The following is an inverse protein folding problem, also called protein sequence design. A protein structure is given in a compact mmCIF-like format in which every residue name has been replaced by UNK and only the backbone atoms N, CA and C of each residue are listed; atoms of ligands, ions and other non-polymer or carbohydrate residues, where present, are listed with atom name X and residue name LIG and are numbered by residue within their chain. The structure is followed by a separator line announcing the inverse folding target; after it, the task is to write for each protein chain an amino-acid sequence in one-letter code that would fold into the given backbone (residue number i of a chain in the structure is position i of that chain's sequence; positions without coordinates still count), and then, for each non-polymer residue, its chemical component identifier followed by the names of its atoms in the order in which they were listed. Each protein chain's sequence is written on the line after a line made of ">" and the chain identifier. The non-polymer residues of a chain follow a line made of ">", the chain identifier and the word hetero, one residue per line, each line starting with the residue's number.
data_IF_850630348769
#
_entry.id   IF_850630348769
#
_cell.length_a   1.000
_cell.length_b   1.000
_cell.length_c   1.000
_cell.angle_alpha   90.00
_cell.angle_beta   90.00
_cell.angle_gamma   90.00
#
_symmetry.space_group_name_H-M   'P 1'
#
loop_
_entity.id
_entity.type
_entity.pdbx_description
1 polymer ?
#
# COMPACT_ATOMS: atom_id res chain seq x y z
N UNK A 1 13.44 47.58 -101.01
CA UNK A 1 12.14 47.07 -100.25
C UNK A 1 11.57 45.52 -99.87
N UNK A 2 11.53 45.48 -99.11
CA UNK A 2 11.35 43.65 -98.39
C UNK A 2 12.27 42.73 -98.47
N UNK A 3 11.99 42.14 -97.34
CA UNK A 3 12.83 41.13 -97.33
C UNK A 3 14.17 40.76 -96.48
N UNK A 4 14.42 41.79 -95.46
CA UNK A 4 14.91 41.12 -94.00
C UNK A 4 13.89 40.46 -93.33
N UNK A 5 14.20 39.89 -92.53
CA UNK A 5 13.27 39.13 -90.97
C UNK A 5 12.58 38.02 -91.11
N UNK A 6 13.15 37.00 -92.44
CA UNK A 6 12.86 35.17 -91.94
C UNK A 6 13.88 34.33 -91.83
N UNK A 7 15.26 35.05 -91.38
CA UNK A 7 16.24 33.86 -91.17
C UNK A 7 17.04 33.90 -90.04
N UNK A 8 16.27 35.08 -88.99
CA UNK A 8 17.07 34.81 -87.64
C UNK A 8 16.43 33.98 -86.29
N UNK A 9 14.76 33.68 -86.83
CA UNK A 9 14.51 32.82 -85.88
C UNK A 9 14.69 31.33 -85.32
N UNK A 10 15.21 30.89 -86.54
CA UNK A 10 15.31 29.00 -86.14
C UNK A 10 16.62 28.66 -85.25
N UNK A 11 17.62 29.51 -85.34
CA UNK A 11 19.07 28.90 -84.86
C UNK A 11 19.25 29.17 -83.04
N UNK A 12 18.15 30.21 -82.49
CA UNK A 12 18.03 30.45 -81.17
C UNK A 12 17.58 29.39 -80.49
N UNK A 13 16.99 28.88 -81.08
CA UNK A 13 16.20 27.28 -80.19
C UNK A 13 16.72 25.95 -80.13
N UNK A 14 18.23 25.76 -80.94
CA UNK A 14 19.16 25.01 -80.35
C UNK A 14 19.94 24.87 -79.36
N UNK A 15 20.21 25.87 -78.77
CA UNK A 15 21.22 26.12 -77.48
C UNK A 15 20.71 26.21 -75.80
N UNK A 16 19.12 25.94 -76.36
CA UNK A 16 18.71 25.84 -74.72
C UNK A 16 18.41 24.38 -74.49
N UNK A 17 18.73 23.53 -75.21
CA UNK A 17 18.38 22.21 -74.72
C UNK A 17 19.38 21.37 -74.31
N UNK A 18 20.93 22.34 -74.23
CA UNK A 18 21.96 21.59 -73.70
C UNK A 18 22.66 21.99 -71.99
N UNK A 19 21.29 22.67 -71.55
CA UNK A 19 21.89 23.44 -70.22
C UNK A 19 20.66 23.45 -69.44
N UNK A 20 19.96 22.08 -68.64
CA UNK A 20 19.20 21.50 -68.26
C UNK A 20 19.52 20.11 -67.46
N UNK A 21 20.60 20.03 -67.36
CA UNK A 21 21.16 18.60 -66.82
C UNK A 21 21.99 19.26 -65.44
N UNK A 22 21.19 20.21 -64.59
CA UNK A 22 21.88 20.62 -63.28
C UNK A 22 20.81 19.48 -62.17
N UNK A 23 21.70 18.70 -61.69
CA UNK A 23 21.47 18.15 -60.11
C UNK A 23 20.16 17.77 -60.55
N UNK A 24 20.37 16.13 -61.24
CA UNK A 24 19.08 15.37 -60.37
C UNK A 24 20.14 15.24 -59.00
N UNK A 25 19.82 16.15 -58.40
CA UNK A 25 20.01 15.81 -56.50
C UNK A 25 19.03 14.22 -56.24
N UNK A 26 20.14 13.47 -55.95
CA UNK A 26 19.30 11.77 -55.05
C UNK A 26 19.14 13.17 -54.14
N UNK A 27 18.32 12.89 -53.57
CA UNK A 27 17.73 12.96 -52.41
C UNK A 27 17.79 11.74 -51.57
N UNK A 28 18.77 11.68 -51.44
CA UNK A 28 19.15 10.69 -50.40
C UNK A 28 17.66 10.98 -49.04
N UNK A 29 16.74 10.20 -49.44
CA UNK A 29 15.45 10.15 -48.56
C UNK A 29 16.75 9.51 -47.23
N UNK A 30 17.20 10.82 -46.28
CA UNK A 30 17.72 11.02 -45.14
C UNK A 30 16.86 10.27 -43.76
N UNK A 31 17.07 9.29 -43.91
CA UNK A 31 15.65 8.69 -42.39
C UNK A 31 16.43 9.51 -40.98
N UNK A 32 15.22 9.98 -41.19
CA UNK A 32 15.08 11.16 -39.70
C UNK A 32 16.04 10.06 -38.36
N UNK A 33 16.93 10.77 -38.28
CA UNK A 33 17.80 10.27 -37.03
C UNK A 33 16.72 9.37 -36.03
N UNK A 34 16.49 7.96 -35.78
CA UNK A 34 16.18 7.28 -34.81
C UNK A 34 15.90 8.16 -33.58
N UNK A 35 15.03 8.29 -33.41
CA UNK A 35 14.47 8.88 -31.88
C UNK A 35 16.01 8.39 -30.84
N UNK A 36 16.98 9.28 -30.38
CA UNK A 36 17.39 9.04 -29.32
C UNK A 36 17.12 8.90 -28.26
N UNK A 37 16.03 7.52 -28.29
CA UNK A 37 15.15 7.84 -26.25
C UNK A 37 16.05 6.77 -26.17
N UNK A 38 16.10 6.49 -24.64
CA UNK A 38 16.25 5.83 -23.63
C UNK A 38 15.47 5.33 -22.49
N UNK A 39 15.56 3.86 -21.93
CA UNK A 39 14.70 3.35 -21.04
C UNK A 39 14.80 2.92 -20.07
N UNK A 40 14.35 3.30 -19.24
CA UNK A 40 14.07 3.28 -17.64
C UNK A 40 13.54 1.58 -17.30
N UNK A 41 14.38 1.09 -16.73
CA UNK A 41 13.62 -0.32 -16.32
C UNK A 41 13.74 -0.62 -14.41
N UNK A 42 13.08 -1.18 -14.32
CA UNK A 42 12.72 -1.31 -12.48
C UNK A 42 12.24 -2.60 -11.95
N UNK A 43 12.40 -2.77 -10.82
CA UNK A 43 12.04 -3.81 -9.93
C UNK A 43 11.80 -3.14 -8.55
N UNK A 44 10.62 -3.76 -7.97
CA UNK A 44 9.78 -3.78 -6.75
C UNK A 44 10.19 -4.16 -5.53
N UNK A 45 11.09 -3.92 -4.80
CA UNK A 45 11.38 -5.10 -4.08
C UNK A 45 10.79 -4.27 -2.59
N UNK A 46 9.54 -5.32 -2.04
CA UNK A 46 9.18 -6.79 -2.63
C UNK A 46 8.14 -6.45 -3.95
N UNK A 47 8.18 -7.60 -4.96
CA UNK A 47 7.22 -7.31 -5.88
C UNK A 47 5.93 -6.86 -5.91
N UNK A 48 5.20 -6.54 -4.68
CA UNK A 48 3.85 -6.32 -4.84
C UNK A 48 3.85 -4.95 -3.87
N UNK A 49 4.60 -3.88 -3.91
CA UNK A 49 4.89 -2.96 -2.71
C UNK A 49 4.14 -1.99 -3.18
N UNK A 50 4.10 -1.90 -4.42
CA UNK A 50 3.43 -0.76 -5.10
C UNK A 50 2.17 -1.24 -6.07
N UNK A 51 1.16 -0.40 -6.31
CA UNK A 51 0.25 -0.24 -7.05
C UNK A 51 0.51 0.12 -8.35
N UNK A 52 1.27 1.58 -9.00
CA UNK A 52 1.88 2.17 -9.96
C UNK A 52 3.39 2.98 -9.17
N UNK A 53 3.95 3.42 -10.38
CA UNK A 53 5.11 3.79 -10.56
C UNK A 53 5.11 4.76 -11.21
N UNK A 54 5.40 5.85 -10.97
CA UNK A 54 5.25 7.59 -11.63
C UNK A 54 6.25 8.08 -11.76
N UNK A 55 6.99 8.69 -13.00
CA UNK A 55 8.24 8.72 -13.84
C UNK A 55 7.72 10.15 -13.79
N UNK A 56 8.15 11.45 -13.16
CA UNK A 56 7.92 12.97 -14.00
C UNK A 56 9.17 13.30 -14.13
N UNK A 57 9.63 14.09 -15.32
CA UNK A 57 10.36 14.81 -16.05
C UNK A 57 10.56 16.16 -15.38
N UNK A 58 11.60 16.76 -15.70
CA UNK A 58 11.93 17.93 -15.29
C UNK A 58 10.97 19.19 -15.62
N UNK A 59 10.29 19.08 -16.22
CA UNK A 59 9.19 19.55 -16.81
C UNK A 59 8.09 19.79 -16.28
N UNK A 60 7.37 18.88 -15.55
CA UNK A 60 6.40 17.94 -14.79
C UNK A 60 5.54 17.43 -15.23
N UNK A 61 5.84 17.03 -16.71
CA UNK A 61 4.98 16.00 -17.26
C UNK A 61 5.73 14.58 -16.99
N UNK A 62 4.19 13.51 -16.31
CA UNK A 62 4.43 12.65 -15.85
C UNK A 62 3.98 11.14 -17.16
N UNK A 63 4.10 10.12 -16.45
CA UNK A 63 4.25 8.67 -16.90
C UNK A 63 3.74 8.12 -15.58
N UNK A 64 3.16 6.92 -15.70
CA UNK A 64 2.88 5.89 -14.63
C UNK A 64 2.97 4.54 -15.59
N UNK A 65 3.43 3.54 -15.01
CA UNK A 65 3.95 2.60 -15.32
C UNK A 65 3.62 1.34 -13.73
N UNK A 66 2.42 0.10 -14.49
CA UNK A 66 1.80 -0.66 -13.33
C UNK A 66 3.07 -1.73 -13.77
N UNK A 67 3.68 -1.93 -12.05
CA UNK A 67 4.18 -3.12 -12.19
C UNK A 67 3.65 -4.49 -12.32
N UNK A 68 4.44 -5.25 -12.72
CA UNK A 68 3.65 -6.73 -12.88
C UNK A 68 4.08 -7.89 -11.70
N UNK A 69 3.62 -8.71 -11.66
CA UNK A 69 3.62 -10.14 -10.26
C UNK A 69 4.77 -10.26 -9.84
N UNK A 70 5.91 -10.00 -10.75
CA UNK A 70 7.15 -10.34 -9.98
C UNK A 70 7.53 -8.48 -9.78
N UNK A 71 7.43 -7.52 -9.81
CA UNK A 71 7.34 -6.36 -9.48
C UNK A 71 8.10 -5.43 -10.61
N UNK A 72 8.23 -6.16 -12.15
CA UNK A 72 8.54 -5.37 -12.95
C UNK A 72 8.15 -4.22 -13.37
N UNK A 73 8.54 -3.33 -13.88
CA UNK A 73 8.03 -2.37 -14.27
C UNK A 73 9.11 -1.24 -15.42
N UNK A 74 8.68 -0.48 -17.09
CA UNK A 74 9.37 0.34 -17.60
C UNK A 74 8.70 1.05 -17.97
N UNK A 75 9.62 2.24 -18.54
CA UNK A 75 9.50 2.93 -19.02
C UNK A 75 10.42 3.75 -20.62
N UNK A 76 9.99 2.66 -21.44
CA UNK A 76 10.56 3.00 -22.91
C UNK A 76 10.38 4.33 -23.59
N UNK A 77 11.11 5.00 -24.59
CA UNK A 77 10.63 5.90 -25.39
C UNK A 77 11.30 7.13 -24.67
N UNK A 78 12.41 7.41 -23.90
CA UNK A 78 12.27 8.71 -23.16
C UNK A 78 13.20 9.49 -23.74
N UNK A 79 13.27 10.62 -23.66
CA UNK A 79 13.74 11.60 -24.08
C UNK A 79 15.29 12.01 -23.11
N UNK A 80 16.22 11.87 -23.43
CA UNK A 80 17.79 12.20 -22.53
C UNK A 80 16.97 13.63 -21.53
N UNK A 81 17.30 13.13 -20.41
CA UNK A 81 17.31 14.23 -19.32
C UNK A 81 16.93 13.16 -17.86
N UNK A 82 16.91 14.07 -16.99
CA UNK A 82 16.65 13.62 -15.52
C UNK A 82 15.09 13.47 -15.00
N UNK A 83 14.96 12.43 -14.85
CA UNK A 83 13.39 11.48 -13.99
C UNK A 83 13.56 11.53 -12.36
N UNK A 84 12.23 11.89 -12.08
CA UNK A 84 12.13 11.58 -10.86
C UNK A 84 11.20 10.41 -10.60
N UNK A 85 11.20 9.10 -10.11
CA UNK A 85 11.02 8.08 -9.64
C UNK A 85 9.57 8.32 -8.33
N UNK A 86 8.25 7.76 -8.07
CA UNK A 86 7.65 7.82 -6.88
C UNK A 86 6.76 6.84 -7.52
N UNK A 87 6.30 5.91 -6.14
CA UNK A 87 5.53 4.67 -6.33
C UNK A 87 4.20 5.13 -4.91
N UNK A 88 3.39 4.85 -5.86
CA UNK A 88 1.90 4.47 -4.84
C UNK A 88 2.18 3.15 -4.04
N UNK A 89 2.96 3.13 -3.38
CA UNK A 89 2.79 2.26 -2.28
C UNK A 89 1.35 1.22 -1.62
N UNK A 90 1.41 0.15 -1.64
CA UNK A 90 0.12 -0.49 -1.08
C UNK A 90 0.11 -0.44 0.28
N UNK A 91 -0.77 -0.64 1.07
CA UNK A 91 -1.16 -0.08 2.59
C UNK A 91 -0.29 -0.91 3.53
N UNK A 92 0.29 -2.27 3.36
CA UNK A 92 1.48 -2.86 3.74
C UNK A 92 2.68 -2.04 3.81
N UNK A 93 2.87 -1.35 3.09
CA UNK A 93 4.17 -0.98 2.74
C UNK A 93 4.27 0.91 2.55
N UNK A 94 5.62 1.40 3.42
CA UNK A 94 6.12 2.72 3.00
C UNK A 94 6.69 2.95 1.88
N UNK A 95 6.42 3.74 0.98
CA UNK A 95 7.15 3.89 -0.26
C UNK A 95 8.56 4.66 -0.08
N UNK A 96 9.50 4.34 -0.58
CA UNK A 96 10.82 5.14 -0.31
C UNK A 96 10.53 6.50 -1.07
N UNK A 97 11.57 7.17 -0.93
CA UNK A 97 11.44 8.79 -1.27
C UNK A 97 11.78 8.63 -2.50
N UNK A 98 11.55 9.76 -2.87
CA UNK A 98 11.81 9.45 -4.37
C UNK A 98 12.79 9.70 -4.71
N UNK A 99 13.46 8.66 -6.47
CA UNK A 99 14.39 8.53 -6.63
C UNK A 99 14.90 9.35 -7.96
N UNK A 100 16.16 9.42 -8.41
CA UNK A 100 16.11 10.60 -9.77
C UNK A 100 16.73 9.48 -10.45
N UNK A 101 16.72 9.43 -12.02
CA UNK A 101 17.90 8.58 -12.84
C UNK A 101 17.79 9.53 -13.97
N UNK A 102 18.86 9.54 -14.49
CA UNK A 102 19.04 10.54 -15.54
C UNK A 102 19.24 9.51 -16.64
N UNK A 103 19.04 9.68 -17.79
CA UNK A 103 18.47 9.09 -18.70
C UNK A 103 19.05 9.63 -19.96
N UNK A 104 20.24 8.24 -20.74
CA UNK A 104 21.06 8.65 -21.47
C UNK A 104 20.37 8.15 -23.10
N UNK A 105 20.42 8.79 -24.14
CA UNK A 105 20.43 8.40 -25.34
C UNK A 105 20.57 6.73 -25.64
N UNK A 106 19.83 6.00 -26.20
CA UNK A 106 19.93 4.43 -26.62
C UNK A 106 19.73 3.43 -25.67
N UNK A 107 20.25 3.87 -23.95
CA UNK A 107 20.76 3.23 -23.14
C UNK A 107 19.46 2.96 -22.09
N UNK A 108 19.56 1.61 -21.19
CA UNK A 108 18.69 1.27 -20.60
C UNK A 108 19.05 1.45 -19.05
N UNK A 109 18.61 1.96 -18.25
CA UNK A 109 18.72 2.36 -16.82
C UNK A 109 18.09 1.74 -15.98
N UNK A 110 18.78 0.59 -15.07
CA UNK A 110 18.11 -0.19 -14.13
C UNK A 110 18.04 0.66 -13.00
N UNK A 111 16.64 0.50 -11.88
CA UNK A 111 16.50 1.09 -10.69
C UNK A 111 15.60 -0.15 -10.01
N UNK A 112 15.98 -0.20 -8.23
CA UNK A 112 15.27 -0.24 -7.14
C UNK A 112 14.69 0.44 -6.77
N UNK A 113 13.48 -0.17 -6.73
CA UNK A 113 12.32 0.41 -5.40
C UNK A 113 12.62 -0.10 -4.21
N UNK A 114 13.08 0.29 -3.24
CA UNK A 114 12.85 -0.50 -1.97
C UNK A 114 11.94 -0.35 -0.95
N UNK A 115 11.30 -0.84 -0.57
CA UNK A 115 10.11 -0.48 0.58
C UNK A 115 10.24 -0.86 1.66
N UNK A 116 9.83 -0.12 2.99
CA UNK A 116 9.94 -0.95 4.19
C UNK A 116 8.28 -1.06 4.49
N UNK A 117 8.44 -2.40 5.46
CA UNK A 117 6.90 -2.26 5.67
C UNK A 117 6.15 -1.64 6.48
N UNK A 118 5.09 -1.12 6.69
CA UNK A 118 4.13 -0.10 7.60
C UNK A 118 4.03 -0.40 8.86
N UNK A 119 3.86 -1.95 9.19
CA UNK A 119 3.47 -2.50 10.11
C UNK A 119 2.19 -1.67 10.85
N UNK A 120 1.63 -1.10 10.20
CA UNK A 120 0.31 -1.09 10.60
C UNK A 120 -0.84 -1.87 10.36
N UNK A 121 -1.25 -2.25 11.72
CA UNK A 121 -2.70 -2.94 11.35
C UNK A 121 -3.89 -2.21 10.93
N UNK A 122 -4.41 -3.08 9.93
CA UNK A 122 -5.44 -2.87 8.65
C UNK A 122 -6.17 -3.40 8.40
N UNK A 123 -7.36 -3.26 7.95
CA UNK A 123 -8.51 -3.85 8.17
C UNK A 123 -9.81 -4.51 8.76
N UNK A 124 -10.39 -4.66 9.39
CA UNK A 124 -11.87 -4.41 10.18
C UNK A 124 -11.64 -5.22 11.23
N UNK A 125 -12.18 -4.65 12.39
CA UNK A 125 -12.92 -5.03 14.04
C UNK A 125 -13.89 -4.40 14.22
N UNK A 126 -15.01 -5.26 14.63
CA UNK A 126 -16.32 -5.08 15.03
C UNK A 126 -16.69 -6.33 15.82
N UNK A 127 -17.86 -5.53 16.81
CA UNK A 127 -18.49 -6.24 18.42
C UNK A 127 -19.52 -5.47 18.58
N UNK A 128 -19.99 -6.66 19.56
CA UNK A 128 -21.30 -6.14 20.52
C UNK A 128 -21.43 -5.75 21.49
N UNK A 129 -21.84 -4.54 22.06
CA UNK A 129 -21.64 -4.27 23.82
C UNK A 129 -23.30 -3.98 23.97
N UNK A 130 -23.75 -4.76 24.77
CA UNK A 130 -24.95 -4.31 25.40
C UNK A 130 -26.02 -3.87 24.53
N UNK A 131 -26.05 -4.70 23.27
CA UNK A 131 -27.25 -4.84 22.27
C UNK A 131 -26.53 -4.15 20.88
N UNK A 132 -25.26 -2.82 21.01
CA UNK A 132 -25.35 -2.04 20.52
C UNK A 132 -23.73 -2.39 19.33
N UNK A 133 -23.83 -2.38 18.36
CA UNK A 133 -22.76 -2.45 17.87
C UNK A 133 -21.66 -1.30 17.23
N UNK A 134 -20.54 -2.30 17.27
CA UNK A 134 -19.40 -1.17 17.39
C UNK A 134 -18.57 -1.66 16.20
N UNK A 135 -17.31 -0.50 16.02
CA UNK A 135 -16.97 -1.01 14.29
C UNK A 135 -15.70 -0.01 15.02
N UNK A 136 -14.01 -0.60 14.71
CA UNK A 136 -12.94 0.40 14.63
C UNK A 136 -13.08 1.34 14.04
N UNK A 137 -12.55 2.50 13.94
CA UNK A 137 -11.93 3.59 13.51
C UNK A 137 -10.13 3.29 13.44
N UNK A 138 -9.69 2.78 14.38
CA UNK A 138 -8.14 2.82 14.50
C UNK A 138 -7.64 2.02 15.38
N UNK A 139 -7.06 0.75 14.37
CA UNK A 139 -6.28 -0.74 14.70
C UNK A 139 -5.06 -0.63 15.05
N UNK A 140 -4.27 -1.10 16.24
CA UNK A 140 -2.87 -1.53 17.05
C UNK A 140 -2.69 -2.83 17.39
N UNK A 141 -1.61 -3.02 17.39
CA UNK A 141 -1.51 -4.58 17.75
C UNK A 141 0.02 -4.63 17.28
N UNK A 142 0.35 -5.66 17.76
CA UNK A 142 1.71 -6.74 17.57
C UNK A 142 1.41 -7.70 17.17
N UNK A 143 2.04 -8.58 15.89
CA UNK A 143 1.73 -9.38 15.40
C UNK A 143 2.91 -10.59 14.99
N UNK A 144 3.56 -11.65 16.05
CA UNK A 144 4.82 -12.30 15.81
C UNK A 144 4.60 -13.51 15.91
N UNK A 145 5.11 -15.02 15.39
CA UNK A 145 5.26 -15.99 15.58
C UNK A 145 4.66 -16.58 16.73
N UNK A 146 4.92 -15.78 18.19
CA UNK A 146 4.64 -16.40 19.00
C UNK A 146 4.07 -15.18 20.40
N UNK A 147 3.24 -13.98 19.22
CA UNK A 147 2.22 -13.17 20.10
C UNK A 147 1.50 -12.49 19.09
N UNK A 148 0.72 -12.30 19.50
CA UNK A 148 -0.58 -12.01 18.78
C UNK A 148 -1.03 -10.56 20.17
N UNK A 149 -1.44 -9.36 19.53
CA UNK A 149 -1.66 -8.17 20.51
C UNK A 149 -3.08 -7.61 19.20
N UNK A 150 -4.60 -7.42 19.52
CA UNK A 150 -5.09 -6.37 18.27
C UNK A 150 -5.79 -5.61 19.34
N UNK A 151 -5.81 -4.10 19.17
CA UNK A 151 -7.06 -3.04 19.68
C UNK A 151 -7.78 -2.79 18.55
N UNK A 152 -8.48 -2.47 18.70
CA UNK A 152 -9.89 -2.03 18.02
C UNK A 152 -10.36 -0.84 18.70
N UNK A 153 -10.31 0.31 18.59
CA UNK A 153 -10.99 1.92 18.70
C UNK A 153 -12.31 2.26 18.20
N UNK A 154 -13.54 2.38 18.50
CA UNK A 154 -14.58 3.11 17.87
C UNK A 154 -14.44 4.08 17.85
N UNK A 155 -14.96 4.83 16.75
CA UNK A 155 -15.25 6.14 16.70
C UNK A 155 -15.94 6.67 18.10
N UNK A 156 -14.82 8.00 18.33
CA UNK A 156 -16.18 8.98 19.45
C UNK A 156 -17.70 9.13 19.25
N UNK A 157 -18.52 8.68 19.94
CA UNK A 157 -19.99 9.09 20.57
C UNK A 157 -19.86 11.13 20.01
N UNK A 158 -21.10 11.07 20.29
CA UNK A 158 -21.89 12.47 19.81
C UNK A 158 -21.34 13.10 21.24
N UNK A 159 -20.59 12.35 22.83
CA UNK A 159 -20.32 13.15 24.52
C UNK A 159 -19.10 13.25 23.62
N UNK A 160 -18.00 12.16 22.22
CA UNK A 160 -16.68 12.24 22.67
C UNK A 160 -16.26 11.17 23.10
N UNK A 161 -17.14 10.12 23.43
CA UNK A 161 -16.46 9.27 24.34
C UNK A 161 -16.08 8.20 23.21
N UNK A 162 -14.69 7.52 23.65
CA UNK A 162 -14.72 5.97 23.02
C UNK A 162 -14.78 4.61 23.61
N UNK A 163 -14.97 3.54 22.85
CA UNK A 163 -14.85 2.25 22.64
C UNK A 163 -13.63 1.52 22.72
N UNK A 164 -13.17 0.32 23.17
CA UNK A 164 -12.28 0.21 22.89
C UNK A 164 -12.00 -1.65 23.01
N UNK A 165 -12.01 -2.35 22.02
CA UNK A 165 -11.64 -3.71 22.64
C UNK A 165 -10.25 -4.27 22.56
N UNK A 166 -9.55 -5.17 23.57
CA UNK A 166 -8.28 -5.72 22.55
C UNK A 166 -8.18 -7.10 23.13
N UNK A 167 -7.28 -7.89 22.31
CA UNK A 167 -7.03 -9.74 22.39
C UNK A 167 -5.82 -9.52 22.41
N UNK A 168 -5.17 -10.20 23.28
CA UNK A 168 -3.81 -10.56 23.74
C UNK A 168 -3.93 -11.86 23.74
N UNK A 169 -3.15 -13.31 23.14
CA UNK A 169 -2.22 -14.32 23.13
C UNK A 169 -1.00 -14.24 23.08
N UNK A 170 -0.28 -14.98 23.94
CA UNK A 170 1.01 -14.97 24.08
C UNK A 170 1.62 -16.38 24.16
N UNK A 171 2.45 -16.53 23.87
CA UNK A 171 3.30 -18.08 24.03
C UNK A 171 4.37 -18.29 25.59
N UNK A 172 4.13 -16.87 26.03
CA UNK A 172 4.74 -16.77 27.59
C UNK A 172 3.95 -17.88 28.49
N UNK A 173 4.71 -18.58 29.10
CA UNK A 173 4.20 -19.42 30.31
C UNK A 173 4.27 -18.51 31.52
N UNK A 174 3.59 -19.48 32.14
CA UNK A 174 2.74 -18.89 33.42
C UNK A 174 1.58 -19.73 33.74
N UNK A 175 0.46 -18.96 35.00
CA UNK A 175 -0.21 -20.02 35.40
C UNK A 175 -0.96 -20.49 34.32
N UNK A 176 -1.80 -21.68 34.36
CA UNK A 176 -2.97 -22.41 32.98
C UNK A 176 -2.01 -21.81 31.69
N UNK A 177 -1.07 -21.99 31.28
CA UNK A 177 -0.49 -21.32 30.21
C UNK A 177 -0.86 -21.70 28.85
N UNK A 178 -1.82 -21.35 27.95
CA UNK A 178 -2.64 -20.97 26.85
C UNK A 178 -1.37 -20.57 25.93
N UNK A 179 -0.91 -21.04 25.54
CA UNK A 179 0.59 -20.70 24.15
C UNK A 179 0.32 -20.30 23.23
N UNK A 180 -0.13 -19.07 22.29
CA UNK A 180 -0.12 -18.54 20.84
C UNK A 180 0.98 -19.74 20.14
N UNK A 181 0.23 -20.24 19.16
CA UNK A 181 0.36 -21.53 18.15
C UNK A 181 -0.03 -21.07 16.71
N UNK A 182 -0.77 -19.71 16.68
CA UNK A 182 -1.46 -18.97 15.05
C UNK A 182 -2.22 -19.50 14.92
N UNK A 183 -2.91 -19.84 14.13
CA UNK A 183 -4.84 -20.42 13.80
C UNK A 183 -5.01 -21.08 15.18
N UNK A 184 -6.07 -21.26 15.67
CA UNK A 184 -6.50 -21.92 16.91
C UNK A 184 -7.49 -21.49 17.55
N UNK A 185 -8.44 -22.69 18.62
CA UNK A 185 -8.98 -21.80 19.74
C UNK A 185 -8.07 -21.14 20.94
N UNK A 186 -8.39 -20.17 21.62
CA UNK A 186 -7.99 -19.95 22.74
C UNK A 186 -9.00 -19.37 23.65
N UNK A 187 -8.72 -20.03 24.94
CA UNK A 187 -9.68 -19.50 26.14
C UNK A 187 -9.35 -18.47 26.91
N UNK A 188 -9.96 -17.80 27.35
CA UNK A 188 -9.60 -16.66 28.02
C UNK A 188 -9.66 -16.70 29.38
N UNK A 189 -9.39 -15.51 30.38
CA UNK A 189 -10.52 -16.37 31.57
C UNK A 189 -9.27 -16.91 32.36
N UNK A 190 -8.46 -18.13 31.95
CA UNK A 190 -7.54 -18.92 32.95
C UNK A 190 -6.13 -18.53 32.46
N UNK A 191 -5.70 -18.12 31.91
CA UNK A 191 -4.10 -18.01 31.77
C UNK A 191 -4.02 -15.95 31.96
N UNK A 192 -2.90 -16.46 32.41
CA UNK A 192 -1.99 -14.87 32.97
C UNK A 192 -1.74 -14.17 31.46
N UNK A 193 -1.10 -14.77 30.55
CA UNK A 193 -0.75 -14.01 29.47
C UNK A 193 -1.66 -13.75 28.31
N UNK A 194 -2.67 -14.92 28.79
CA UNK A 194 -3.85 -15.03 27.13
C UNK A 194 -5.02 -14.65 28.00
N UNK A 195 -5.21 -13.11 27.27
CA UNK A 195 -6.53 -12.66 28.27
C UNK A 195 -7.40 -11.27 27.20
N UNK A 196 -8.47 -11.23 26.93
CA UNK A 196 -8.84 -9.85 27.06
C UNK A 196 -9.06 -8.51 27.16
N UNK A 197 -9.12 -7.65 26.97
CA UNK A 197 -9.63 -6.19 27.63
C UNK A 197 -10.92 -5.60 27.07
N UNK A 198 -12.05 -5.02 27.54
CA UNK A 198 -12.66 -3.51 27.15
C UNK A 198 -12.31 -2.73 27.80
N UNK A 199 -12.52 -1.41 27.60
CA UNK A 199 -12.49 -0.25 27.89
C UNK A 199 -13.45 1.21 27.57
N UNK A 200 -13.76 1.65 28.49
CA UNK A 200 -14.69 3.14 27.88
C UNK A 200 -13.46 4.57 28.44
N UNK A 201 -13.02 5.11 27.43
CA UNK A 201 -13.00 6.43 27.94
C UNK A 201 -13.61 7.80 27.40
N UNK A 202 -13.77 8.62 28.47
CA UNK A 202 -14.39 9.69 28.15
C UNK A 202 -13.49 10.98 27.58
N UNK A 203 -14.23 11.85 27.26
CA UNK A 203 -13.68 12.96 26.06
C UNK A 203 -12.71 13.78 26.96
N UNK A 204 -12.92 13.70 28.28
CA UNK A 204 -12.22 14.28 29.57
C UNK A 204 -10.98 13.55 30.13
N UNK A 205 -10.53 12.49 29.17
CA UNK A 205 -9.61 11.85 29.70
C UNK A 205 -9.62 10.12 30.43
N UNK A 206 -11.40 10.44 31.48
CA UNK A 206 -11.32 9.37 32.36
C UNK A 206 -11.32 7.70 31.61
N UNK A 207 -10.65 6.56 32.33
CA UNK A 207 -10.69 5.63 31.54
C UNK A 207 -11.55 4.49 32.96
N UNK A 208 -12.08 3.87 32.53
CA UNK A 208 -12.84 2.99 33.08
C UNK A 208 -12.51 1.26 32.10
N UNK A 209 -11.63 0.06 32.55
CA UNK A 209 -10.87 -1.04 32.07
C UNK A 209 -11.82 -2.11 32.80
N UNK A 210 -11.84 -2.91 31.80
CA UNK A 210 -12.87 -4.23 32.30
C UNK A 210 -11.43 -5.39 31.33
N UNK A 211 -10.97 -6.58 32.40
CA UNK A 211 -10.05 -7.79 31.95
C UNK A 211 -10.33 -8.96 32.57
N UNK A 212 -10.26 -10.16 31.32
CA UNK A 212 -10.84 -10.95 31.41
C UNK A 212 -9.84 -12.27 32.45
N UNK A 213 -9.53 -12.14 33.74
CA UNK A 213 -8.67 -12.23 34.81
C UNK A 213 -9.20 -14.07 34.77
N UNK A 214 -7.90 -14.33 35.61
CA UNK A 214 -7.41 -15.92 36.01
C UNK A 214 -9.09 -16.20 36.92
N UNK A 215 -9.99 -16.79 36.66
CA UNK A 215 -10.88 -16.83 37.51
C UNK A 215 -12.46 -17.33 37.18
N UNK A 216 -12.67 -17.60 36.30
CA UNK A 216 -14.42 -18.33 35.66
C UNK A 216 -14.95 -17.22 35.25
N UNK A 217 -16.09 -17.56 34.66
CA UNK A 217 -16.90 -18.38 33.78
C UNK A 217 -16.77 -18.14 32.58
N UNK A 218 -17.75 -19.05 31.89
CA UNK A 218 -17.86 -19.95 30.43
C UNK A 218 -18.89 -18.72 29.44
N UNK A 219 -17.99 -17.80 28.96
CA UNK A 219 -18.28 -17.53 26.94
C UNK A 219 -16.94 -16.74 26.83
N UNK A 220 -15.83 -17.00 27.40
CA UNK A 220 -14.90 -16.17 26.87
C UNK A 220 -13.81 -16.56 26.23
N UNK A 221 -13.72 -16.54 24.92
CA UNK A 221 -12.62 -17.35 24.33
C UNK A 221 -12.18 -16.08 22.59
N UNK A 222 -10.89 -16.70 21.87
CA UNK A 222 -10.80 -15.81 20.57
C UNK A 222 -10.37 -17.16 19.74
N UNK A 223 -11.44 -17.27 18.65
CA UNK A 223 -11.19 -17.97 17.53
C UNK A 223 -10.34 -17.21 16.51
N UNK A 224 -8.96 -17.77 16.75
CA UNK A 224 -8.35 -17.26 15.07
C UNK A 224 -8.32 -18.42 14.49
N UNK A 225 -9.27 -18.13 13.26
CA UNK A 225 -9.82 -19.05 11.91
C UNK A 225 -8.58 -19.20 11.10
N UNK A 226 -7.61 -17.86 10.96
CA UNK A 226 -6.57 -17.47 9.72
C UNK A 226 -5.30 -17.36 10.53
N UNK A 227 -4.09 -17.42 10.34
CA UNK A 227 -2.93 -16.86 10.79
C UNK A 227 -2.01 -16.94 9.85
N UNK A 228 -1.62 -16.09 9.15
CA UNK A 228 -0.36 -16.43 8.15
C UNK A 228 0.60 -14.88 8.41
N UNK A 229 2.13 -15.46 9.28
CA UNK A 229 2.59 -14.69 9.37
C UNK A 229 3.57 -14.15 8.35
N UNK A 230 3.63 -14.69 7.03
CA UNK A 230 4.49 -14.57 6.02
C UNK A 230 3.79 -13.54 4.85
N UNK A 231 1.99 -13.73 4.99
CA UNK A 231 1.43 -12.83 4.45
C UNK A 231 1.18 -12.08 5.66
N UNK A 232 0.65 -11.72 6.66
CA UNK A 232 1.22 -10.87 7.92
C UNK A 232 -0.47 -10.46 7.58
N UNK A 233 -1.36 -11.22 7.96
CA UNK A 233 -3.00 -11.66 8.01
C UNK A 233 -3.23 -12.33 8.74
N UNK A 234 -4.39 -12.27 9.49
CA UNK A 234 -5.15 -12.77 10.38
C UNK A 234 -6.58 -12.41 10.21
N UNK A 235 -7.54 -13.53 10.84
CA UNK A 235 -9.01 -13.30 10.22
C UNK A 235 -9.70 -14.37 11.87
N UNK A 236 -10.86 -13.73 12.08
CA UNK A 236 -11.26 -14.41 13.37
C UNK A 236 -12.31 -13.95 14.03
N UNK A 237 -13.06 -14.70 15.15
CA UNK A 237 -13.80 -14.07 15.97
C UNK A 237 -13.27 -13.93 17.33
N UNK A 238 -14.16 -13.12 18.20
CA UNK A 238 -13.73 -13.04 19.72
C UNK A 238 -15.38 -13.31 20.75
N UNK A 239 -15.45 -13.73 21.58
CA UNK A 239 -16.62 -13.34 22.38
C UNK A 239 -15.73 -13.37 24.18
N UNK A 240 -16.23 -12.16 24.84
CA UNK A 240 -15.63 -12.54 26.32
C UNK A 240 -16.45 -11.70 27.27
N UNK A 241 -16.46 -11.90 28.56
CA UNK A 241 -17.58 -10.99 29.61
C UNK A 241 -15.90 -10.88 30.27
N UNK A 242 -15.74 -9.85 31.21
CA UNK A 242 -14.55 -9.16 31.46
C UNK A 242 -15.11 -8.18 32.81
N UNK A 243 -14.09 -8.28 34.13
CA UNK A 243 -14.16 -7.87 34.86
C UNK A 243 -13.76 -6.55 35.36
N UNK A 244 -13.94 -5.28 36.39
CA UNK A 244 -13.53 -3.89 36.67
C UNK A 244 -11.63 -4.85 36.41
N UNK A 245 -11.02 -3.74 36.25
CA UNK A 245 -9.41 -3.78 36.42
C UNK A 245 -8.65 -2.48 36.75
N UNK A 246 -9.46 -1.45 36.26
CA UNK A 246 -8.68 -0.21 36.61
C UNK A 246 -10.13 0.86 36.91
N UNK A 247 -10.58 1.64 37.79
CA UNK A 247 -11.64 2.55 37.80
C UNK A 247 -11.42 4.12 37.79
N UNK A 248 -11.68 4.41 36.39
CA UNK A 248 -11.45 5.94 36.05
C UNK A 248 -12.63 6.81 36.52
N UNK A 249 -14.06 6.17 35.97
CA UNK A 249 -15.15 6.93 36.51
C UNK A 249 -15.99 6.11 37.26
N UNK A 250 -16.05 4.69 37.36
CA UNK A 250 -16.58 3.87 38.33
C UNK A 250 -18.30 4.21 37.83
N UNK A 251 -18.28 3.41 36.72
CA UNK A 251 -19.97 3.19 36.27
C UNK A 251 -20.51 1.79 36.46
N UNK A 252 -21.64 1.53 37.08
CA UNK A 252 -22.31 0.54 37.64
C UNK A 252 -22.42 -0.80 37.02
N UNK A 253 -21.29 -1.45 36.32
CA UNK A 253 -21.91 -2.83 35.93
C UNK A 253 -20.46 -3.16 36.18
N UNK A 254 -20.61 -4.57 37.50
CA UNK A 254 -19.28 -5.53 37.29
C UNK A 254 -18.58 -5.87 36.46
N UNK A 255 -19.12 -6.03 35.31
CA UNK A 255 -19.16 -7.02 34.50
C UNK A 255 -19.30 -6.37 33.30
N UNK A 256 -18.47 -6.67 31.78
CA UNK A 256 -18.75 -6.32 30.86
C UNK A 256 -18.81 -7.24 29.37
N UNK A 257 -19.76 -7.30 28.24
CA UNK A 257 -19.98 -8.74 27.81
C UNK A 257 -19.47 -8.02 26.43
N UNK A 258 -18.56 -8.59 25.49
CA UNK A 258 -18.42 -8.39 24.47
C UNK A 258 -19.22 -9.68 23.69
N UNK A 259 -20.15 -9.13 22.10
CA UNK A 259 -20.59 -10.49 21.53
C UNK A 259 -20.41 -10.17 20.06
N UNK A 260 -20.16 -11.02 19.26
CA UNK A 260 -20.20 -11.08 17.80
C UNK A 260 -18.99 -10.44 17.20
N UNK A 261 -17.93 -10.35 18.15
CA UNK A 261 -16.39 -10.07 17.53
C UNK A 261 -15.99 -10.54 17.01
N UNK A 262 -15.59 -9.92 15.56
CA UNK A 262 -14.98 -10.29 14.51
C UNK A 262 -14.18 -9.52 13.85
N UNK A 263 -12.57 -9.88 13.37
CA UNK A 263 -11.49 -9.29 13.31
C UNK A 263 -11.12 -10.31 11.39
N UNK A 264 -10.85 -8.82 10.56
CA UNK A 264 -9.96 -9.73 9.44
C UNK A 264 -9.03 -8.28 9.03
N UNK A 265 -7.97 -8.74 8.95
CA UNK A 265 -6.73 -7.82 9.15
C UNK A 265 -5.06 -8.06 8.39
N UNK A 266 -4.75 -7.09 8.25
CA UNK A 266 -3.31 -6.90 7.74
C UNK A 266 -2.20 -6.08 8.40
N UNK A 267 -1.22 -6.63 8.42
CA UNK A 267 0.08 -5.60 8.68
C UNK A 267 0.96 -5.13 7.83
#
# INVERSE_FOLDING_TARGET
>A
MFFTYALRCALFLLGCVLFLVTGSCSRDDAVAPLPAEGTVQGQLMPARAASAVTLTAADGRTSTATPDAAGTFAFPGLAPGTYSLTAAATSSYNAPAPVAVVVKARETHPVTLTFSRSFRVQGTVSWQQGGVQYSATRLSGQFTDKFFSLEGVSAPDASGNLRSVSVVLSNLGGRNAVPFQGAGFYALGLSEYTFALARFRTAAGAMDEYYTGAGGSSVSHVLVARYDYGALSSAGTFEFTAIPSLYGTGTASPYQTITNGRFDITF
#
